data_IF_221021236872
#
_entry.id   IF_221021236872
#
_cell.length_a   1.000
_cell.length_b   1.000
_cell.length_c   1.000
_cell.angle_alpha   90.00
_cell.angle_beta   90.00
_cell.angle_gamma   90.00
#
_symmetry.space_group_name_H-M   'P 1'
#
loop_
_entity.id
_entity.type
_entity.pdbx_description
1 polymer ?
#
# COMPACT_ATOMS: atom_id res chain seq x y z
N UNK A 1 -8.57 2.14 0.08
CA UNK A 1 -7.64 1.39 -0.57
C UNK A 1 -6.52 1.71 0.58
N UNK A 2 -5.19 2.90 0.37
CA UNK A 2 -4.48 2.58 1.71
C UNK A 2 -4.68 1.88 2.78
N UNK A 3 -6.36 1.82 3.52
CA UNK A 3 -6.16 1.64 4.81
C UNK A 3 -6.38 -0.32 4.78
N UNK A 4 -7.34 -0.26 3.49
CA UNK A 4 -7.70 -1.49 3.32
C UNK A 4 -6.48 -2.30 2.72
N UNK A 5 -5.56 -2.02 2.24
CA UNK A 5 -3.91 -2.89 1.41
C UNK A 5 -2.92 -2.87 3.15
N UNK A 6 -3.21 -2.14 3.72
CA UNK A 6 -1.84 -2.21 4.98
C UNK A 6 -2.68 -2.51 6.43
N UNK A 7 -4.01 -2.65 6.62
CA UNK A 7 -4.93 -3.28 7.39
C UNK A 7 -5.01 -5.28 7.01
N UNK A 8 -5.22 -4.85 5.84
CA UNK A 8 -5.70 -6.27 5.39
C UNK A 8 -4.58 -7.21 5.70
N UNK A 9 -3.13 -6.67 4.14
CA UNK A 9 -2.33 -7.79 4.38
C UNK A 9 -1.41 -7.92 5.86
N UNK A 10 -1.24 -6.88 6.82
CA UNK A 10 -0.61 -6.71 7.84
C UNK A 10 -1.61 -7.72 8.74
N UNK A 11 -2.89 -8.10 8.97
CA UNK A 11 -3.86 -8.82 9.80
C UNK A 11 -3.68 -10.12 9.64
N UNK A 12 -3.69 -10.45 7.76
CA UNK A 12 -4.10 -11.71 7.40
C UNK A 12 -2.31 -12.45 7.53
N UNK A 13 -1.29 -11.95 7.59
CA UNK A 13 -0.05 -12.44 8.32
C UNK A 13 0.18 -12.51 9.31
N UNK A 14 -0.46 -11.70 10.37
CA UNK A 14 -0.32 -11.80 11.77
C UNK A 14 -1.45 -13.17 12.52
N UNK A 15 -2.37 -12.93 11.53
CA UNK A 15 -2.99 -13.94 12.20
C UNK A 15 -2.61 -15.38 11.89
N UNK A 16 -1.47 -16.11 10.65
CA UNK A 16 -1.12 -17.10 10.51
C UNK A 16 -0.49 -17.24 11.74
N UNK A 17 0.76 -16.52 12.31
CA UNK A 17 1.75 -16.31 13.25
C UNK A 17 0.90 -16.72 14.87
N UNK A 18 -0.51 -15.86 14.93
CA UNK A 18 -1.33 -16.12 16.13
C UNK A 18 -1.98 -17.70 16.53
N UNK A 19 -2.29 -17.73 15.20
CA UNK A 19 -2.91 -19.32 14.73
C UNK A 19 -1.52 -20.19 15.27
N UNK A 20 -0.47 -20.19 14.80
CA UNK A 20 1.06 -21.28 15.36
C UNK A 20 1.12 -22.05 14.21
N UNK A 21 0.23 -21.77 13.03
CA UNK A 21 -0.12 -22.23 11.50
C UNK A 21 2.34 -21.73 10.88
N UNK A 22 2.80 -21.29 11.44
CA UNK A 22 3.89 -20.83 11.23
C UNK A 22 4.50 -21.89 11.55
N UNK A 23 4.47 -22.28 12.49
CA UNK A 23 5.50 -23.23 13.38
C UNK A 23 5.13 -24.18 12.87
N UNK A 24 4.04 -25.09 12.72
CA UNK A 24 3.63 -25.94 12.37
C UNK A 24 4.08 -25.89 10.96
N UNK A 25 4.45 -25.21 10.03
CA UNK A 25 4.72 -25.08 8.82
C UNK A 25 6.15 -25.09 8.27
N UNK A 26 6.95 -24.32 9.49
CA UNK A 26 8.71 -25.02 9.76
C UNK A 26 8.81 -26.73 9.22
N UNK A 27 7.83 -27.50 9.28
CA UNK A 27 8.17 -28.50 9.49
C UNK A 27 8.30 -29.05 8.03
N UNK A 28 7.64 -28.60 7.05
CA UNK A 28 7.09 -28.72 5.88
C UNK A 28 8.15 -27.96 4.83
N UNK A 29 8.58 -28.55 3.80
CA UNK A 29 9.69 -28.23 2.84
C UNK A 29 9.51 -26.51 1.67
N UNK A 30 8.43 -26.05 2.63
CA UNK A 30 8.71 -24.93 1.78
C UNK A 30 8.61 -23.27 2.61
N UNK A 31 9.41 -22.71 1.57
CA UNK A 31 9.75 -21.29 2.25
C UNK A 31 8.60 -20.68 3.11
N UNK A 32 8.92 -20.00 4.02
CA UNK A 32 8.25 -19.12 4.54
C UNK A 32 7.96 -17.60 4.03
N UNK A 33 8.71 -17.15 3.29
CA UNK A 33 9.06 -16.32 1.93
C UNK A 33 7.68 -16.77 1.13
N UNK A 34 7.41 -17.77 0.21
CA UNK A 34 6.83 -18.84 -0.91
C UNK A 34 5.38 -18.62 0.09
N UNK A 35 5.34 -18.80 1.03
CA UNK A 35 3.85 -18.88 1.86
C UNK A 35 3.50 -17.82 2.77
N UNK A 36 4.18 -16.47 2.82
CA UNK A 36 3.66 -15.12 2.75
C UNK A 36 2.92 -14.65 1.28
N UNK A 37 3.93 -14.42 0.24
CA UNK A 37 4.12 -14.46 -0.93
C UNK A 37 2.52 -15.01 -1.98
N UNK A 38 2.32 -16.30 -1.37
CA UNK A 38 0.93 -16.69 -2.11
C UNK A 38 -0.06 -16.61 -1.15
N UNK A 39 0.10 -16.01 0.31
CA UNK A 39 -1.02 -15.81 0.91
C UNK A 39 -1.64 -13.87 0.48
N UNK A 40 -0.10 -13.54 0.24
CA UNK A 40 -0.61 -12.08 -0.34
C UNK A 40 -0.92 -11.73 -2.02
N UNK A 41 -0.66 -12.89 -2.51
CA UNK A 41 -1.45 -12.66 -4.19
C UNK A 41 -2.89 -12.95 -3.43
N UNK A 42 -3.82 -13.66 -3.19
CA UNK A 42 -5.32 -13.05 -2.78
C UNK A 42 -5.66 -11.87 -2.50
N UNK A 43 -5.06 -11.72 -1.23
CA UNK A 43 -5.32 -10.19 -0.54
C UNK A 43 -4.60 -8.87 -1.91
N UNK A 44 -4.29 -9.12 -2.49
CA UNK A 44 -4.16 -8.32 -3.77
C UNK A 44 -4.84 -8.49 -4.94
N UNK A 45 -5.38 -9.28 -5.31
CA UNK A 45 -6.53 -9.50 -5.94
C UNK A 45 -7.75 -8.85 -5.51
N UNK A 46 -7.92 -8.46 -3.94
CA UNK A 46 -9.03 -7.92 -3.47
C UNK A 46 -8.56 -6.82 -3.56
N UNK A 47 -7.66 -6.28 -3.12
CA UNK A 47 -7.13 -4.58 -3.58
C UNK A 47 -7.43 -4.07 -5.04
N UNK A 48 -7.16 -4.93 -5.77
CA UNK A 48 -7.25 -4.67 -7.44
C UNK A 48 -8.71 -4.65 -7.44
N UNK A 49 -9.37 -5.74 -7.45
CA UNK A 49 -10.94 -6.02 -7.47
C UNK A 49 -11.57 -4.59 -6.89
N UNK A 50 -11.05 -4.46 -5.44
CA UNK A 50 -11.62 -2.87 -4.80
C UNK A 50 -11.77 -1.63 -5.37
N UNK A 51 -10.33 -1.57 -6.73
CA UNK A 51 -10.14 -0.67 -7.09
C UNK A 51 -10.86 -0.90 -8.09
N UNK A 52 -11.41 -1.60 -9.07
CA UNK A 52 -11.81 -1.89 -9.95
C UNK A 52 -13.45 -1.63 -9.92
N UNK A 53 -14.31 -1.76 -8.72
CA UNK A 53 -15.14 -1.69 -8.33
C UNK A 53 -15.34 -0.03 -7.80
N UNK A 54 -14.69 0.12 -7.37
CA UNK A 54 -14.88 1.66 -7.27
C UNK A 54 -14.59 2.80 -8.03
N UNK A 55 -13.59 2.66 -9.29
CA UNK A 55 -13.59 3.48 -10.04
C UNK A 55 -14.93 3.83 -11.06
N UNK A 56 -15.41 2.86 -11.28
CA UNK A 56 -16.82 2.79 -12.52
C UNK A 56 -18.04 3.26 -11.44
N UNK A 57 -17.98 3.32 -10.01
CA UNK A 57 -18.97 3.88 -9.24
C UNK A 57 -18.83 5.43 -9.17
N UNK A 58 -17.52 5.53 -8.65
CA UNK A 58 -17.15 7.01 -8.74
C UNK A 58 -17.81 7.88 -9.78
N UNK A 59 -17.99 7.55 -11.03
CA UNK A 59 -18.16 7.76 -12.34
C UNK A 59 -19.85 7.91 -12.65
N UNK A 60 -20.48 6.68 -11.95
CA UNK A 60 -22.16 6.49 -12.45
C UNK A 60 -22.17 7.16 -10.88
N UNK A 61 -22.36 7.19 -9.55
CA UNK A 61 -22.78 7.62 -8.52
C UNK A 61 -23.02 9.30 -8.21
N UNK A 62 -21.18 9.27 -8.32
CA UNK A 62 -20.67 11.30 -8.18
C UNK A 62 -20.40 11.71 -9.37
N UNK A 63 -20.83 11.71 -10.84
CA UNK A 63 -20.63 12.14 -11.55
C UNK A 63 -18.72 12.66 -11.60
N UNK A 64 -17.99 11.67 -11.59
CA UNK A 64 -16.66 12.03 -11.50
C UNK A 64 -15.94 11.68 -12.04
N UNK A 65 -15.76 12.92 -13.38
CA UNK A 65 -14.75 12.21 -14.68
C UNK A 65 -13.90 11.45 -14.74
N UNK A 66 -13.60 10.61 -15.52
CA UNK A 66 -12.04 9.88 -15.90
C UNK A 66 -11.72 10.42 -17.12
N UNK A 67 -10.89 11.16 -17.24
CA UNK A 67 -10.70 11.91 -18.43
C UNK A 67 -9.08 11.07 -19.12
N UNK A 68 -8.29 10.74 -17.56
CA UNK A 68 -7.05 10.21 -18.32
C UNK A 68 -7.16 9.04 -19.02
N UNK A 69 -5.99 8.25 -19.06
CA UNK A 69 -5.29 6.94 -19.49
C UNK A 69 -5.72 5.85 -18.70
N UNK A 70 -6.55 4.55 -18.58
CA UNK A 70 -7.13 3.56 -17.52
C UNK A 70 -5.96 2.64 -17.54
N UNK A 71 -5.41 2.93 -18.35
CA UNK A 71 -4.22 1.83 -18.47
C UNK A 71 -2.69 2.41 -17.52
N UNK A 72 -2.64 3.56 -17.52
CA UNK A 72 -2.20 4.52 -16.33
C UNK A 72 -2.70 4.17 -15.30
N UNK A 73 -3.57 4.81 -15.17
CA UNK A 73 -3.96 4.47 -14.05
C UNK A 73 -4.00 3.09 -12.60
N UNK A 74 -4.33 2.16 -13.50
CA UNK A 74 -4.35 0.72 -13.33
C UNK A 74 -2.38 0.35 -12.80
N UNK A 75 -2.10 0.90 -13.85
CA UNK A 75 -0.22 1.03 -13.37
C UNK A 75 0.20 1.19 -12.54
N UNK A 76 -0.11 2.40 -12.34
CA UNK A 76 0.41 3.37 -11.33
C UNK A 76 -0.34 2.94 -9.61
N UNK A 77 -1.56 2.00 -10.08
CA UNK A 77 -2.50 2.03 -8.74
C UNK A 77 -1.55 0.58 -8.42
N UNK A 78 -1.72 -0.39 -9.45
CA UNK A 78 -0.53 -1.86 -8.89
C UNK A 78 0.79 -1.51 -8.16
N UNK A 79 1.38 -0.34 -9.02
CA UNK A 79 2.73 0.10 -8.04
C UNK A 79 2.60 0.75 -6.45
N UNK A 80 1.21 1.72 -6.41
CA UNK A 80 1.02 1.67 -5.14
C UNK A 80 0.32 0.81 -4.23
N UNK A 81 -0.12 -0.08 -4.58
CA UNK A 81 -0.57 -1.22 -4.16
C UNK A 81 0.11 -2.46 -3.17
N UNK A 82 1.02 -2.65 -4.36
CA UNK A 82 2.67 -2.98 -3.80
C UNK A 82 3.21 -2.52 -2.98
N UNK A 83 3.48 -1.10 -3.06
CA UNK A 83 3.96 -0.33 -1.63
C UNK A 83 3.67 -0.47 -0.52
N UNK A 84 2.21 -0.07 -0.73
CA UNK A 84 0.99 -0.22 0.68
C UNK A 84 1.22 -1.56 1.19
N UNK A 85 1.04 -2.85 0.43
CA UNK A 85 1.17 -4.25 1.20
C UNK A 85 2.48 -4.16 1.57
N UNK A 86 3.43 -3.92 1.10
CA UNK A 86 4.80 -3.72 2.23
C UNK A 86 5.12 -3.24 2.86
N UNK A 87 4.43 -1.98 2.91
CA UNK A 87 4.46 -1.65 4.60
C UNK A 87 3.36 -2.44 5.43
N UNK A 88 2.19 -2.75 5.20
CA UNK A 88 1.49 -4.00 6.11
C UNK A 88 2.25 -5.02 6.15
N UNK A 89 2.88 -5.67 5.60
CA UNK A 89 4.25 -6.77 5.70
C UNK A 89 4.93 -6.42 6.56
N UNK A 90 5.77 -5.61 6.59
CA UNK A 90 6.69 -4.81 7.33
C UNK A 90 6.30 -4.30 9.14
N UNK A 91 4.76 -3.89 9.04
CA UNK A 91 4.22 -3.71 10.16
C UNK A 91 3.64 -5.10 11.05
N UNK A 92 3.51 -6.43 9.81
CA UNK A 92 3.14 -7.80 10.44
C UNK A 92 4.29 -8.24 11.20
N UNK A 93 5.67 -7.65 10.72
CA UNK A 93 6.72 -8.36 11.41
C UNK A 93 6.78 -8.11 12.74
N UNK A 94 6.33 -6.72 13.55
CA UNK A 94 6.71 -6.67 14.79
C UNK A 94 5.43 -6.49 15.79
N UNK A 95 4.60 -7.14 14.84
CA UNK A 95 2.77 -7.52 15.26
C UNK A 95 2.82 -8.85 15.97
N UNK A 96 2.49 -9.54 17.20
CA UNK A 96 2.25 -10.44 17.92
C UNK A 96 0.53 -10.98 17.21
N UNK A 97 -0.10 -10.22 17.60
CA UNK A 97 -1.99 -10.37 17.58
C UNK A 97 -2.43 -9.95 16.53
N UNK A 98 -3.71 -10.09 16.19
CA UNK A 98 -4.19 -9.33 15.01
C UNK A 98 -4.54 -7.68 15.69
N UNK A 99 -5.24 -7.83 16.55
CA UNK A 99 -5.61 -6.84 17.12
C UNK A 99 -4.54 -5.35 17.09
N UNK A 100 -3.08 -6.01 17.71
CA UNK A 100 -1.63 -5.20 17.75
C UNK A 100 -1.60 -4.68 16.39
N UNK A 101 -1.58 -5.91 15.15
CA UNK A 101 -1.68 -5.28 13.41
C UNK A 101 -2.46 -4.20 13.28
N UNK A 102 -3.87 -4.53 13.39
CA UNK A 102 -4.69 -3.41 13.33
C UNK A 102 -4.46 -2.05 13.87
N UNK A 103 -4.30 -1.62 15.58
CA UNK A 103 -3.71 -0.54 16.08
C UNK A 103 -2.94 -0.05 15.23
N UNK A 104 -1.83 -0.90 15.26
CA UNK A 104 -0.32 -0.25 14.54
C UNK A 104 -0.50 0.19 13.26
N UNK A 105 -0.80 -0.61 12.14
CA UNK A 105 -1.62 0.16 11.03
C UNK A 105 -2.69 1.47 10.94
N UNK A 106 -3.29 1.78 11.72
CA UNK A 106 -3.78 2.97 12.02
C UNK A 106 -3.29 3.83 12.57
N UNK A 107 -2.28 3.79 13.46
CA UNK A 107 -1.25 4.62 13.95
C UNK A 107 -0.31 5.30 12.84
N UNK A 108 -0.04 3.77 11.75
CA UNK A 108 0.95 4.89 10.44
C UNK A 108 0.21 5.69 9.50
N UNK A 109 -1.52 4.98 9.63
CA UNK A 109 -2.50 5.21 8.52
C UNK A 109 -2.67 7.12 8.82
N UNK A 110 -2.92 7.12 10.10
CA UNK A 110 -3.41 8.38 10.14
C UNK A 110 -2.32 9.21 9.84
N UNK A 111 -0.92 9.56 10.47
CA UNK A 111 0.23 10.57 9.78
C UNK A 111 0.01 10.63 8.13
N UNK A 112 -0.02 8.75 7.56
CA UNK A 112 0.17 9.30 6.20
C UNK A 112 -1.14 9.61 5.73
N UNK A 113 -2.50 10.10 5.85
CA UNK A 113 -3.39 10.47 5.77
C UNK A 113 -2.94 12.01 5.56
N UNK A 114 -2.55 12.56 7.20
CA UNK A 114 -2.28 13.95 7.16
C UNK A 114 -1.75 14.86 6.66
N UNK A 115 -0.18 13.75 6.04
CA UNK A 115 1.13 14.33 5.26
C UNK A 115 0.79 14.07 3.61
N UNK A 116 0.08 13.35 2.70
CA UNK A 116 -0.48 13.15 1.76
C UNK A 116 -0.75 14.17 1.45
N UNK A 117 -1.28 15.41 1.14
CA UNK A 117 -1.57 16.38 1.01
C UNK A 117 -3.07 16.02 0.03
N UNK A 118 -4.09 15.48 0.94
CA UNK A 118 -5.15 14.74 0.96
C UNK A 118 -5.69 15.85 1.84
N UNK A 119 -5.72 16.14 2.83
CA UNK A 119 -6.46 16.90 3.99
C UNK A 119 -5.86 18.59 4.18
N UNK A 120 -4.33 18.70 3.76
CA UNK A 120 -4.03 19.67 3.99
C UNK A 120 -3.03 19.94 2.48
N UNK A 121 -2.83 20.96 2.07
CA UNK A 121 -1.75 21.43 0.85
C UNK A 121 -0.15 21.15 1.12
N UNK A 122 0.19 20.32 0.61
CA UNK A 122 1.70 20.19 0.72
C UNK A 122 2.52 21.96 1.39
N UNK A 123 2.50 22.17 0.72
CA UNK A 123 3.05 23.80 0.61
C UNK A 123 2.66 24.61 1.55
N UNK A 124 1.67 24.34 1.96
CA UNK A 124 1.27 25.04 3.56
C UNK A 124 1.82 24.34 4.83
N UNK A 125 2.74 23.22 4.63
CA UNK A 125 3.32 22.60 5.85
C UNK A 125 4.89 23.13 6.12
N UNK A 126 5.49 23.74 7.68
CA UNK A 126 6.94 23.62 7.55
C UNK A 126 7.61 22.95 6.43
N UNK A 127 8.59 23.61 5.89
CA UNK A 127 9.42 22.67 5.07
C UNK A 127 10.54 21.35 5.55
N UNK A 128 10.92 21.54 7.20
CA UNK A 128 10.98 20.21 7.30
C UNK A 128 9.61 18.75 7.50
N UNK A 129 8.44 19.69 7.40
CA UNK A 129 7.19 18.55 7.50
C UNK A 129 7.38 18.49 6.08
N UNK A 130 7.58 18.73 5.04
CA UNK A 130 7.40 18.57 3.32
C UNK A 130 8.49 17.56 3.29
N UNK A 131 9.57 17.83 3.91
CA UNK A 131 10.52 16.69 3.45
C UNK A 131 10.09 15.62 3.95
N UNK A 132 9.46 15.53 4.86
CA UNK A 132 8.72 13.55 5.65
C UNK A 132 7.77 13.20 4.67
N UNK A 133 7.41 14.29 4.15
CA UNK A 133 6.30 13.56 3.16
C UNK A 133 6.83 13.18 1.98
N UNK A 134 7.70 13.13 1.21
CA UNK A 134 8.68 12.29 0.08
C UNK A 134 8.68 11.28 1.02
N UNK A 135 8.62 10.71 2.00
CA UNK A 135 8.55 9.00 2.42
C UNK A 135 7.23 8.45 2.36
N UNK A 136 6.31 9.47 2.02
CA UNK A 136 4.56 8.56 2.15
C UNK A 136 4.42 8.38 0.53
N UNK A 137 3.72 7.24 0.21
CA UNK A 137 3.25 6.68 -0.87
C UNK A 137 2.38 7.37 -1.60
N UNK A 138 1.33 7.81 -0.18
CA UNK A 138 0.11 8.08 -0.26
C UNK A 138 0.31 9.52 -1.03
N UNK A 139 1.16 10.52 -0.85
CA UNK A 139 1.23 11.74 -1.45
C UNK A 139 1.50 11.60 -3.04
N UNK A 140 1.99 10.57 -3.99
CA UNK A 140 2.35 10.27 -5.02
C UNK A 140 0.87 9.95 -5.79
N UNK A 141 0.65 8.99 -5.15
CA UNK A 141 -0.58 8.87 -5.76
C UNK A 141 -2.15 9.68 -5.54
N UNK A 142 -2.30 10.64 -5.00
CA UNK A 142 -3.12 11.25 -5.10
C UNK A 142 -2.79 12.18 -5.69
N UNK A 143 -1.65 12.76 -6.25
CA UNK A 143 -1.06 13.53 -7.30
C UNK A 143 -1.68 13.02 -8.94
N UNK A 144 -1.19 11.72 -8.95
CA UNK A 144 -2.07 10.77 -10.11
C UNK A 144 -3.42 10.28 -9.99
N UNK A 145 -4.56 10.40 -9.32
CA UNK A 145 -5.67 10.04 -9.15
C UNK A 145 -6.50 11.65 -9.28
N UNK A 146 -5.69 12.74 -8.69
CA UNK A 146 -6.59 14.18 -8.91
C UNK A 146 -5.64 14.51 -10.49
N UNK A 147 -4.74 13.92 -11.46
CA UNK A 147 -4.40 14.10 -12.45
C UNK A 147 -5.47 13.27 -13.39
N UNK A 148 -5.33 12.47 -13.30
CA UNK A 148 -6.01 11.63 -14.35
C UNK A 148 -7.47 11.80 -13.93
N UNK A 149 -7.90 11.81 -12.97
CA UNK A 149 -10.11 11.72 -13.01
C UNK A 149 -9.67 13.42 -13.32
N UNK A 150 -9.55 14.73 -12.62
CA UNK A 150 -10.03 16.03 -13.09
C UNK A 150 -9.01 16.51 -14.06
N UNK A 151 -7.75 16.17 -14.68
CA UNK A 151 -7.08 16.99 -15.23
C UNK A 151 -6.84 16.14 -16.83
N UNK A 152 -7.47 14.95 -17.01
CA UNK A 152 -6.95 14.13 -17.78
C UNK A 152 -5.68 13.60 -18.41
N UNK A 153 -4.75 14.20 -17.60
CA UNK A 153 -3.16 13.87 -17.77
C UNK A 153 -2.76 12.20 -17.50
N UNK A 154 -2.19 11.60 -18.40
CA UNK A 154 -1.22 10.32 -18.11
C UNK A 154 0.01 10.21 -18.25
N UNK A 155 0.78 9.72 -18.94
CA UNK A 155 1.59 9.49 -19.01
C UNK A 155 2.60 10.57 -18.96
N UNK A 156 2.72 11.16 -19.70
CA UNK A 156 3.15 12.84 -20.16
C UNK A 156 3.51 13.60 -19.26
N UNK A 157 2.63 13.27 -18.24
CA UNK A 157 2.98 14.60 -17.06
C UNK A 157 3.07 13.90 -15.52
N UNK A 158 2.72 12.50 -15.87
CA UNK A 158 2.72 11.84 -14.28
C UNK A 158 3.63 10.96 -13.92
N UNK A 159 4.24 10.92 -14.92
CA UNK A 159 5.78 10.11 -14.89
C UNK A 159 6.77 9.84 -14.04
N UNK A 160 7.27 11.00 -13.58
CA UNK A 160 7.85 11.77 -12.35
C UNK A 160 7.16 11.09 -11.24
N UNK A 161 6.13 11.05 -10.39
CA UNK A 161 5.33 10.45 -9.63
C UNK A 161 5.31 8.57 -9.27
N UNK A 162 5.78 8.04 -10.67
CA UNK A 162 5.50 6.74 -10.72
C UNK A 162 7.15 6.12 -9.98
N UNK A 163 8.06 6.90 -10.42
CA UNK A 163 9.61 6.94 -10.18
C UNK A 163 9.73 6.32 -8.76
N UNK A 164 9.37 7.51 -8.35
CA UNK A 164 9.41 6.92 -6.42
C UNK A 164 8.80 6.76 -5.91
N UNK A 165 7.42 6.10 -6.19
CA UNK A 165 6.84 4.85 -5.96
C UNK A 165 7.22 3.16 -6.20
N UNK A 166 7.64 2.97 -7.44
CA UNK A 166 8.60 2.14 -7.92
C UNK A 166 9.79 1.89 -6.88
N UNK A 167 10.49 2.64 -6.59
CA UNK A 167 11.84 2.99 -5.36
C UNK A 167 11.22 2.55 -4.25
N UNK A 168 9.92 2.73 -3.68
CA UNK A 168 9.07 2.65 -2.61
C UNK A 168 8.98 1.39 -2.38
N UNK A 169 8.08 0.96 -3.65
CA UNK A 169 7.80 -0.43 -3.72
C UNK A 169 8.87 -1.73 -3.54
N UNK A 170 10.12 -1.51 -4.43
CA UNK A 170 11.04 -2.14 -3.87
C UNK A 170 11.86 -1.83 -2.50
N UNK A 171 11.53 -0.64 -2.11
CA UNK A 171 12.12 -0.61 -0.10
C UNK A 171 11.87 -1.44 0.55
N UNK A 172 9.85 -1.11 0.24
CA UNK A 172 8.50 -1.71 1.32
C UNK A 172 9.26 -3.21 1.37
N UNK A 173 9.16 -3.78 0.17
CA UNK A 173 8.65 -5.46 0.11
C UNK A 173 10.06 -5.80 0.40
N UNK A 174 11.48 -5.26 0.01
CA UNK A 174 12.89 -5.57 0.28
C UNK A 174 13.02 -5.47 2.11
N UNK A 175 12.58 -4.39 2.60
CA UNK A 175 12.10 -4.24 4.02
C UNK A 175 11.59 -5.68 4.58
N UNK A 176 10.56 -5.70 4.15
CA UNK A 176 9.40 -6.81 4.64
C UNK A 176 10.52 -8.22 4.91
N UNK A 177 10.81 -8.43 3.55
CA UNK A 177 11.37 -9.51 3.29
C UNK A 177 12.82 -9.91 4.44
N UNK A 178 13.58 -8.82 4.17
CA UNK A 178 14.70 -8.85 5.32
C UNK A 178 14.02 -9.25 7.22
N UNK A 179 13.20 -8.30 7.26
CA UNK A 179 12.49 -8.60 8.95
C UNK A 179 12.23 -9.72 8.95
N UNK A 180 11.40 -10.36 7.68
CA UNK A 180 10.93 -11.79 8.03
C UNK A 180 12.17 -13.10 7.80
N UNK A 181 13.09 -12.75 7.29
CA UNK A 181 14.73 -13.28 7.44
C UNK A 181 15.66 -13.47 8.67
N UNK A 182 15.69 -11.82 8.95
CA UNK A 182 16.04 -11.78 10.40
C UNK A 182 15.22 -12.40 12.03
N UNK A 183 14.10 -12.50 11.69
CA UNK A 183 13.74 -13.24 13.33
C UNK A 183 13.24 -14.13 13.34
N UNK A 184 14.31 -15.53 12.28
CA UNK A 184 14.54 -16.54 12.22
C UNK A 184 15.57 -17.30 12.92
N UNK A 185 16.67 -16.63 13.53
CA UNK A 185 17.88 -16.62 14.19
C UNK A 185 17.14 -16.18 15.19
#
# INVERSE_FOLDING_TARGET
LVAMSIILTSAVIVREKEIGTIEQLMVAPISRLELILGKTIPCFIIEITTLTVITPLAFILFDVPFQGSVVFFYATAIIFLITTSGVGMTISAFCKTQQQAVLTSFMFLQPSILLSGYAFPIENMPPVIQYVTYLNPLRYFITVVRGVFLKGTGWETLWPQVIPLLVMAIFYVGLASFFFKKRVD
#
